data_IF_878045514365
#
_entry.id   IF_878045514365
#
_cell.length_a   1.000
_cell.length_b   1.000
_cell.length_c   1.000
_cell.angle_alpha   90.00
_cell.angle_beta   90.00
_cell.angle_gamma   90.00
#
_symmetry.space_group_name_H-M   'P 1'
#
loop_
_entity.id
_entity.type
_entity.pdbx_description
1 polymer ?
#
# COMPACT_ATOMS: atom_id res chain seq x y z
N UNK A 1 -1.45 -12.29 -25.10
CA UNK A 1 -1.34 -11.34 -23.77
C UNK A 1 0.06 -10.47 -23.61
N UNK A 2 -0.02 -9.08 -23.86
CA UNK A 2 0.62 -7.83 -24.06
C UNK A 2 1.52 -7.87 -22.97
N UNK A 3 3.12 -8.51 -22.47
CA UNK A 3 3.86 -8.54 -21.67
C UNK A 3 3.80 -7.00 -21.22
N UNK A 4 3.86 -5.80 -22.49
CA UNK A 4 3.91 -4.57 -21.89
C UNK A 4 2.58 -4.05 -21.06
N UNK A 5 1.50 -4.16 -21.74
CA UNK A 5 0.41 -3.86 -21.00
C UNK A 5 0.00 -4.31 -19.72
N UNK A 6 0.41 -5.32 -19.50
CA UNK A 6 0.71 -6.09 -18.15
C UNK A 6 1.63 -5.44 -16.91
N UNK A 7 2.59 -4.99 -17.39
CA UNK A 7 3.75 -4.56 -16.95
C UNK A 7 3.31 -2.90 -16.51
N UNK A 8 2.46 -1.99 -17.71
CA UNK A 8 1.77 -0.67 -17.37
C UNK A 8 0.60 -0.75 -16.40
N UNK A 9 -0.23 -1.27 -16.72
CA UNK A 9 -1.32 -2.00 -15.32
C UNK A 9 -0.74 -2.46 -14.13
N UNK A 10 0.14 -3.04 -13.48
CA UNK A 10 1.53 -3.33 -12.07
C UNK A 10 1.70 -1.92 -11.93
N UNK A 11 2.14 -1.22 -12.36
CA UNK A 11 3.14 0.23 -12.51
C UNK A 11 1.50 0.99 -11.64
N UNK A 12 1.31 1.49 -12.92
CA UNK A 12 -0.13 2.57 -12.70
C UNK A 12 -0.99 2.31 -11.43
N UNK A 13 -1.20 0.84 -10.99
CA UNK A 13 -2.60 0.73 -9.97
C UNK A 13 -1.53 0.67 -8.78
N UNK A 14 -0.43 0.05 -8.71
CA UNK A 14 0.48 0.30 -7.52
C UNK A 14 1.35 1.51 -6.81
N UNK A 15 1.97 2.23 -7.70
CA UNK A 15 2.04 3.67 -8.19
C UNK A 15 0.89 4.70 -7.43
N UNK A 16 -0.26 4.15 -7.93
CA UNK A 16 -1.26 5.34 -7.83
C UNK A 16 -2.13 4.79 -6.12
N UNK A 17 -1.67 3.82 -5.99
CA UNK A 17 -1.76 3.36 -4.31
C UNK A 17 -1.01 3.92 -3.57
N UNK A 18 0.28 3.89 -3.96
CA UNK A 18 1.49 4.77 -3.46
C UNK A 18 1.34 5.92 -2.93
N UNK A 19 1.33 6.57 -4.56
CA UNK A 19 1.57 7.90 -4.34
C UNK A 19 0.44 9.14 -3.91
N UNK A 20 -1.08 8.34 -4.40
CA UNK A 20 -2.31 8.92 -4.00
C UNK A 20 -2.87 8.65 -2.39
N UNK A 21 -2.30 7.54 -1.58
CA UNK A 21 -3.03 7.21 -0.32
C UNK A 21 -1.73 6.92 0.52
N UNK A 22 -0.85 6.30 -0.10
CA UNK A 22 1.07 5.51 0.96
C UNK A 22 1.44 6.65 1.25
N UNK A 23 1.86 8.14 0.76
CA UNK A 23 2.16 9.21 1.17
C UNK A 23 1.84 10.18 2.30
N UNK A 24 0.41 10.15 1.82
CA UNK A 24 -0.14 11.13 2.29
C UNK A 24 -0.24 10.33 4.18
N UNK A 25 -0.49 9.53 4.03
CA UNK A 25 -0.46 8.50 5.21
C UNK A 25 0.51 8.27 6.15
N UNK A 26 1.58 8.24 5.49
CA UNK A 26 3.45 8.83 5.74
C UNK A 26 3.46 9.60 6.44
N UNK A 27 2.84 11.06 5.98
CA UNK A 27 3.24 12.35 6.17
C UNK A 27 2.43 12.12 7.82
N UNK A 28 0.96 12.04 7.82
CA UNK A 28 0.01 11.78 8.86
C UNK A 28 0.83 10.82 9.89
N UNK A 29 1.54 9.78 10.03
CA UNK A 29 2.33 8.75 10.78
C UNK A 29 3.57 9.95 11.47
N UNK A 30 4.41 10.82 10.57
CA UNK A 30 5.36 11.23 11.03
C UNK A 30 5.32 12.58 11.78
N UNK A 31 3.82 13.24 11.28
CA UNK A 31 2.77 14.08 11.73
C UNK A 31 2.38 13.83 13.53
N UNK A 32 2.22 12.29 13.25
CA UNK A 32 1.65 12.12 14.97
C UNK A 32 0.32 12.38 14.67
N UNK A 33 -0.39 12.16 13.61
CA UNK A 33 -2.40 12.02 13.65
C UNK A 33 -2.24 10.75 13.38
N UNK A 34 -2.38 9.69 14.29
CA UNK A 34 -3.04 8.63 14.34
C UNK A 34 -4.24 8.70 14.34
N UNK A 35 -4.80 9.28 13.82
CA UNK A 35 -6.33 9.56 13.81
C UNK A 35 -6.71 8.39 12.40
N UNK A 36 -7.16 6.85 12.62
CA UNK A 36 -7.76 6.53 11.49
C UNK A 36 -8.43 5.58 11.64
N UNK A 37 -9.12 5.20 10.88
CA UNK A 37 -10.36 4.05 11.51
C UNK A 37 -10.12 2.74 12.28
N UNK A 38 -10.56 2.24 13.01
CA UNK A 38 -9.76 0.50 13.39
C UNK A 38 -11.11 -0.09 13.32
N UNK A 39 -10.74 -0.51 12.19
CA UNK A 39 -11.69 -1.97 11.73
C UNK A 39 -11.05 -3.38 12.76
N UNK A 40 -10.06 -2.85 12.68
CA UNK A 40 -9.28 -4.43 13.73
C UNK A 40 -9.60 -4.46 14.96
N UNK A 41 -10.26 -3.25 15.51
CA UNK A 41 -10.23 -3.11 17.36
C UNK A 41 -9.18 -3.37 18.22
N UNK A 42 -8.03 -3.43 17.23
CA UNK A 42 -6.66 -3.46 18.01
C UNK A 42 -6.65 -2.36 18.63
N UNK A 43 -6.82 -1.14 18.29
CA UNK A 43 -6.81 0.22 18.58
C UNK A 43 -6.39 1.29 16.91
N UNK A 44 -6.00 2.72 17.70
CA UNK A 44 -6.08 3.27 16.33
C UNK A 44 -4.35 3.51 16.07
N UNK A 45 -3.71 3.79 16.81
CA UNK A 45 -1.97 3.66 16.10
C UNK A 45 -1.66 2.29 15.66
N UNK A 46 -1.81 0.96 15.98
CA UNK A 46 -1.25 0.27 15.88
C UNK A 46 -2.02 -0.56 14.29
N UNK A 47 -3.25 0.31 14.12
CA UNK A 47 -3.99 -0.40 12.67
C UNK A 47 -3.68 1.06 12.22
N UNK A 48 -3.63 2.10 12.08
CA UNK A 48 -2.84 2.92 11.08
C UNK A 48 -1.42 3.00 10.94
N UNK A 49 -0.56 2.21 11.73
CA UNK A 49 0.62 1.87 11.05
C UNK A 49 0.66 0.22 10.14
N UNK A 50 -0.04 -0.35 10.19
CA UNK A 50 -0.25 -1.60 9.23
C UNK A 50 -1.00 -0.91 8.07
N UNK A 51 -2.07 0.29 8.21
CA UNK A 51 -2.36 0.42 6.53
C UNK A 51 -1.24 1.18 6.08
N UNK A 52 -0.70 2.16 7.24
CA UNK A 52 0.86 2.79 6.16
C UNK A 52 1.75 1.38 5.58
N UNK A 53 1.49 0.76 6.11
CA UNK A 53 2.62 -0.36 5.86
C UNK A 53 1.86 -0.66 4.38
N UNK A 54 0.79 -1.54 4.81
CA UNK A 54 0.11 -1.95 3.00
C UNK A 54 0.17 -0.86 2.28
N UNK A 55 -0.28 0.13 2.68
CA UNK A 55 -0.48 1.15 1.36
C UNK A 55 0.85 2.18 0.73
N UNK A 56 2.02 1.69 1.41
CA UNK A 56 3.22 2.75 1.05
C UNK A 56 4.34 1.36 0.81
N UNK A 57 4.23 0.07 1.68
CA UNK A 57 5.47 -0.34 1.78
C UNK A 57 5.18 -1.62 0.56
N UNK A 58 4.33 -2.43 0.60
CA UNK A 58 3.78 -3.44 -0.81
C UNK A 58 3.73 -3.04 -1.37
N UNK A 59 2.98 -2.02 -2.08
CA UNK A 59 2.88 -1.32 -3.47
C UNK A 59 4.13 -1.71 -4.00
N UNK A 60 5.32 -1.17 -3.48
CA UNK A 60 6.81 -0.64 -3.82
C UNK A 60 6.95 -2.29 -4.67
N UNK A 61 6.93 -3.03 -3.36
CA UNK A 61 7.23 -4.67 -3.44
C UNK A 61 6.68 -4.99 -4.61
N UNK A 62 5.23 -4.42 -4.96
CA UNK A 62 4.34 -4.98 -6.54
C UNK A 62 4.85 -4.41 -7.39
N UNK A 63 5.84 -3.00 -7.32
CA UNK A 63 6.53 -2.27 -8.63
C UNK A 63 7.42 -2.83 -8.86
N UNK A 64 8.11 -3.65 -8.41
CA UNK A 64 9.90 -4.51 -8.29
C UNK A 64 9.21 -5.69 -8.66
N UNK A 65 8.35 -6.21 -8.34
CA UNK A 65 8.12 -7.49 -9.16
C UNK A 65 8.32 -8.52 -7.92
N UNK A 66 8.85 -8.23 -6.70
CA UNK A 66 9.43 -8.93 -5.81
C UNK A 66 8.05 -9.57 -4.92
N UNK A 67 8.40 -11.31 -4.63
CA UNK A 67 7.04 -11.35 -4.07
C UNK A 67 5.20 -11.02 -4.15
N UNK A 68 5.15 -10.54 -5.39
CA UNK A 68 3.89 -9.76 -5.04
C UNK A 68 2.89 -10.71 -4.81
N UNK A 69 2.72 -12.02 -4.84
CA UNK A 69 1.60 -12.90 -4.50
C UNK A 69 1.73 -12.75 -2.87
N UNK A 70 2.64 -12.19 -2.09
CA UNK A 70 2.59 -11.96 -0.22
C UNK A 70 2.25 -10.86 0.17
N UNK A 71 2.38 -9.52 -1.03
CA UNK A 71 1.70 -8.34 -0.90
C UNK A 71 0.94 -7.96 -1.90
N UNK A 72 0.33 -8.64 -2.49
CA UNK A 72 -1.31 -8.73 -2.98
C UNK A 72 -2.11 -9.12 -2.54
N UNK A 73 -3.58 -8.95 -1.83
CA UNK A 73 -4.65 -9.67 -1.60
C UNK A 73 -5.40 -10.17 -3.30
N UNK A 74 -4.98 -9.83 -4.46
CA UNK A 74 -5.49 -10.43 -5.06
C UNK A 74 -4.25 -10.84 -6.00
N UNK A 75 -3.52 -12.14 -5.62
CA UNK A 75 -2.62 -12.79 -6.70
C UNK A 75 -3.10 -12.83 -8.01
N UNK A 76 -2.91 -12.63 -8.81
CA UNK A 76 -2.80 -13.08 -9.85
C UNK A 76 -1.57 -14.26 -10.14
#
# INVERSE_FOLDING_TARGET
MNNIALLILRVVFAGSILYGHGLGKLNSLIEGNLSFSNPIGIGEAPTFILAVFSEFLAPIFIIVGYKTKFFSFFPA
#
